data_IF_512952293465
#
_entry.id   IF_512952293465
#
_cell.length_a   1.000
_cell.length_b   1.000
_cell.length_c   1.000
_cell.angle_alpha   90.00
_cell.angle_beta   90.00
_cell.angle_gamma   90.00
#
_symmetry.space_group_name_H-M   'P 1'
#
loop_
_entity.id
_entity.type
_entity.pdbx_description
1 polymer ?
#
# COMPACT_ATOMS: atom_id res chain seq x y z
N UNK A 1 -37.15 40.81 4.66
CA UNK A 1 -36.90 39.35 5.36
C UNK A 1 -36.74 38.69 4.55
N UNK A 2 -35.47 37.35 5.06
CA UNK A 2 -35.11 36.11 4.50
C UNK A 2 -33.87 36.42 3.34
N UNK A 3 -33.07 36.99 3.27
CA UNK A 3 -31.59 36.29 2.97
C UNK A 3 -31.05 35.21 3.78
N UNK A 4 -31.43 34.24 2.98
CA UNK A 4 -30.85 32.82 4.25
C UNK A 4 -30.69 31.83 3.36
N UNK A 5 -30.43 31.67 2.16
CA UNK A 5 -29.56 29.99 1.10
C UNK A 5 -28.73 30.15 0.79
N UNK A 6 -27.22 31.63 0.91
CA UNK A 6 -26.23 31.12 0.22
C UNK A 6 -24.90 30.12 0.45
N UNK A 7 -25.27 29.38 1.49
CA UNK A 7 -23.88 28.46 2.15
C UNK A 7 -24.37 26.93 1.39
N UNK A 8 -26.07 26.82 1.12
CA UNK A 8 -25.38 25.20 0.52
C UNK A 8 -24.63 25.28 -0.91
N UNK A 9 -24.54 26.18 -1.63
CA UNK A 9 -23.17 25.81 -2.95
C UNK A 9 -21.86 25.97 -2.76
N UNK A 10 -21.11 25.56 -1.68
CA UNK A 10 -19.98 25.99 -0.94
C UNK A 10 -19.94 24.23 -0.65
N UNK A 11 -20.38 23.87 0.27
CA UNK A 11 -20.79 22.54 0.55
C UNK A 11 -21.18 21.41 -0.73
N UNK A 12 -21.67 21.35 -1.48
CA UNK A 12 -22.15 20.94 -2.68
C UNK A 12 -20.69 21.25 -3.52
N UNK A 13 -20.09 22.13 -3.50
CA UNK A 13 -18.61 22.34 -4.70
C UNK A 13 -17.63 21.94 -3.77
N UNK A 14 -17.67 21.35 -2.28
CA UNK A 14 -16.57 20.79 -1.79
C UNK A 14 -17.37 19.32 -2.30
N UNK A 15 -18.26 18.72 -2.12
CA UNK A 15 -18.23 17.48 -2.27
C UNK A 15 -18.20 17.13 -3.93
N UNK A 16 -18.21 17.97 -4.71
CA UNK A 16 -17.84 18.07 -6.04
C UNK A 16 -16.16 17.91 -6.10
N UNK A 17 -15.45 17.82 -5.35
CA UNK A 17 -14.23 18.21 -5.59
C UNK A 17 -12.99 16.68 -5.71
N UNK A 18 -14.16 15.99 -5.10
CA UNK A 18 -13.33 14.68 -5.39
C UNK A 18 -14.96 13.45 -5.42
N UNK A 19 -15.15 13.33 -6.53
CA UNK A 19 -16.30 11.88 -6.92
C UNK A 19 -16.08 11.02 -6.20
N UNK A 20 -14.82 10.21 -5.90
CA UNK A 20 -14.48 9.31 -4.94
C UNK A 20 -14.98 9.25 -3.32
N UNK A 21 -14.26 10.78 -2.94
CA UNK A 21 -14.58 10.56 -1.39
C UNK A 21 -16.00 10.76 -1.52
N UNK A 22 -16.84 11.05 -2.08
CA UNK A 22 -18.26 11.23 -1.87
C UNK A 22 -18.82 10.05 -2.01
N UNK A 23 -18.03 9.06 -2.38
CA UNK A 23 -18.47 7.17 -2.51
C UNK A 23 -18.49 6.82 -0.89
N UNK A 24 -17.00 7.57 -0.23
CA UNK A 24 -17.19 7.03 1.03
C UNK A 24 -17.78 7.96 2.18
N UNK A 25 -18.29 6.79 2.63
CA UNK A 25 -18.88 7.20 4.10
C UNK A 25 -17.74 7.38 5.71
N UNK A 26 -18.80 8.03 6.53
CA UNK A 26 -17.85 7.80 7.41
C UNK A 26 -17.13 6.48 8.40
N UNK A 27 -17.89 5.62 8.10
CA UNK A 27 -17.99 4.27 8.48
C UNK A 27 -16.41 3.76 7.81
N UNK A 28 -16.53 4.02 6.26
CA UNK A 28 -15.30 3.59 5.55
C UNK A 28 -13.87 4.29 5.86
N UNK A 29 -13.88 5.34 6.33
CA UNK A 29 -12.74 6.34 7.00
C UNK A 29 -12.36 5.78 8.26
N UNK A 30 -13.78 5.70 8.99
CA UNK A 30 -13.42 4.87 10.35
C UNK A 30 -12.60 3.81 10.74
N UNK A 31 -12.83 2.67 9.60
CA UNK A 31 -12.67 1.57 9.19
C UNK A 31 -10.91 1.42 9.05
N UNK A 32 -10.48 2.19 8.00
CA UNK A 32 -8.92 2.12 7.75
C UNK A 32 -8.13 3.14 9.13
N UNK A 33 -8.76 4.01 9.81
CA UNK A 33 -8.46 4.66 10.66
C UNK A 33 -8.23 3.56 12.07
N UNK A 34 -8.79 1.91 12.23
CA UNK A 34 -8.12 1.44 13.06
C UNK A 34 -7.44 0.84 13.82
N UNK A 35 -6.53 0.75 12.23
CA UNK A 35 -4.82 -0.14 12.48
C UNK A 35 -4.00 1.17 13.22
N UNK A 36 -4.45 2.27 12.65
CA UNK A 36 -3.30 3.51 13.35
C UNK A 36 -3.84 3.88 14.75
N UNK A 37 -5.02 3.73 14.81
CA UNK A 37 -5.18 3.79 16.06
C UNK A 37 -5.06 2.56 17.28
N UNK A 38 -5.23 1.47 16.69
CA UNK A 38 -4.61 0.34 17.73
C UNK A 38 -3.06 0.50 17.75
N UNK A 39 -2.34 0.98 16.84
CA UNK A 39 -1.12 1.45 16.94
C UNK A 39 -0.99 2.00 18.52
N UNK A 40 -1.43 3.33 17.49
CA UNK A 40 -1.22 4.46 18.99
C UNK A 40 -1.38 4.22 20.44
N UNK A 41 -2.95 3.57 20.55
CA UNK A 41 -3.37 2.88 21.65
C UNK A 41 -2.15 2.04 22.17
N UNK A 42 -1.70 1.09 21.29
CA UNK A 42 -0.76 -0.09 21.89
C UNK A 42 1.21 0.77 22.56
N UNK A 43 1.54 1.83 21.62
CA UNK A 43 2.48 2.70 22.02
C UNK A 43 1.99 3.13 23.12
N UNK A 44 1.28 3.62 23.94
CA UNK A 44 0.65 4.52 24.81
C UNK A 44 0.86 3.56 26.07
N UNK A 45 0.43 2.05 25.98
CA UNK A 45 0.23 1.23 26.69
C UNK A 45 1.82 1.04 27.03
N UNK A 46 2.35 0.62 25.66
CA UNK A 46 3.91 0.49 26.29
C UNK A 46 4.76 1.25 26.71
N UNK A 47 4.65 2.77 26.68
CA UNK A 47 4.64 4.15 27.20
C UNK A 47 4.68 3.58 28.51
N UNK A 48 3.47 3.88 29.25
CA UNK A 48 3.12 3.84 30.66
C UNK A 48 3.05 2.52 31.57
N UNK A 49 3.21 2.00 30.91
CA UNK A 49 3.42 0.22 31.33
C UNK A 49 5.16 0.71 32.61
N UNK A 50 5.57 0.88 32.11
CA UNK A 50 6.87 1.23 33.17
C UNK A 50 6.53 1.86 34.71
N UNK A 51 5.41 2.65 34.15
CA UNK A 51 5.15 3.56 35.38
C UNK A 51 3.79 3.14 36.55
N UNK A 52 2.95 2.24 36.06
CA UNK A 52 2.16 1.74 36.41
C UNK A 52 2.79 0.38 37.43
N UNK A 53 4.05 -0.25 37.35
CA UNK A 53 4.35 -1.62 37.48
C UNK A 53 3.94 -2.12 36.45
N UNK A 54 3.49 -2.17 35.56
CA UNK A 54 2.94 -3.58 34.58
C UNK A 54 3.71 -4.29 34.19
N UNK A 55 3.66 -5.39 34.60
CA UNK A 55 4.67 -6.57 34.62
C UNK A 55 5.64 -6.75 33.58
N UNK A 56 6.65 -6.79 33.03
CA UNK A 56 7.81 -7.54 31.92
C UNK A 56 6.71 -8.03 31.02
N UNK A 57 5.65 -9.14 31.64
CA UNK A 57 5.06 -9.81 30.81
C UNK A 57 3.96 -9.43 29.67
N UNK A 58 3.82 -7.79 29.92
CA UNK A 58 2.87 -7.50 28.91
C UNK A 58 3.31 -6.99 27.73
N UNK A 59 5.08 -6.77 27.76
CA UNK A 59 5.75 -6.54 26.51
C UNK A 59 6.40 -7.94 25.74
N UNK A 60 6.12 -8.92 26.76
CA UNK A 60 6.40 -10.29 25.27
C UNK A 60 4.96 -10.72 24.85
N UNK A 61 3.98 -9.67 24.76
CA UNK A 61 2.93 -10.17 23.73
C UNK A 61 3.16 -9.64 22.37
N UNK A 62 3.64 -8.40 22.31
CA UNK A 62 3.46 -7.30 21.43
C UNK A 62 5.26 -7.64 20.57
N UNK A 63 6.44 -7.88 21.24
CA UNK A 63 7.31 -8.24 20.89
C UNK A 63 7.63 -9.80 20.02
N UNK A 64 8.02 -9.91 18.56
CA UNK A 64 8.16 -11.07 18.41
C UNK A 64 9.76 -11.27 18.59
N UNK A 65 9.61 -12.21 19.45
CA UNK A 65 11.38 -13.13 20.03
C UNK A 65 11.13 -14.08 18.56
N UNK A 66 12.48 -14.40 17.81
CA UNK A 66 12.56 -15.02 17.09
C UNK A 66 12.57 -16.61 17.02
N UNK A 67 13.37 -16.67 18.11
CA UNK A 67 13.40 -18.46 18.95
C UNK A 67 12.61 -18.67 19.35
N UNK A 68 11.57 -18.49 19.85
CA UNK A 68 10.52 -18.79 20.76
C UNK A 68 8.79 -17.71 19.82
N UNK A 69 8.40 -18.04 18.74
CA UNK A 69 7.38 -17.14 17.96
C UNK A 69 6.02 -17.54 18.83
N UNK A 70 5.70 -17.42 19.38
CA UNK A 70 4.17 -17.42 19.79
C UNK A 70 3.01 -16.84 18.78
N UNK A 71 1.65 -17.68 18.48
CA UNK A 71 0.61 -16.53 17.45
C UNK A 71 0.45 -14.96 17.77
N UNK A 72 0.34 -14.88 18.91
CA UNK A 72 -0.04 -13.68 19.70
C UNK A 72 1.15 -12.66 19.13
N UNK A 73 2.24 -13.10 19.26
CA UNK A 73 3.29 -12.12 19.13
C UNK A 73 3.42 -12.27 17.48
N UNK A 74 3.32 -13.15 16.60
CA UNK A 74 3.48 -13.09 15.35
C UNK A 74 2.25 -11.81 14.49
N UNK A 75 1.35 -12.08 15.21
CA UNK A 75 0.48 -10.90 15.16
C UNK A 75 0.40 -9.51 15.41
N UNK A 76 0.75 -9.55 16.61
CA UNK A 76 0.91 -8.20 17.32
C UNK A 76 2.13 -7.35 17.13
N UNK A 77 3.19 -8.40 16.87
CA UNK A 77 4.66 -7.15 16.53
C UNK A 77 4.23 -6.51 15.23
N UNK A 78 3.68 -6.65 14.58
CA UNK A 78 3.24 -5.88 13.23
C UNK A 78 2.67 -4.51 13.63
N UNK A 79 2.00 -4.77 15.23
CA UNK A 79 1.18 -3.59 15.19
C UNK A 79 2.00 -2.59 16.30
N UNK A 80 3.18 -3.02 16.70
CA UNK A 80 4.00 -2.18 17.63
C UNK A 80 5.33 -1.77 17.22
N UNK A 81 5.38 -0.33 17.48
CA UNK A 81 6.73 0.34 17.67
C UNK A 81 7.32 0.78 19.07
N UNK A 82 8.66 0.48 19.14
CA UNK A 82 9.06 1.09 20.07
C UNK A 82 9.78 3.01 20.07
N UNK A 83 9.96 2.86 18.55
CA UNK A 83 10.77 4.10 18.35
C UNK A 83 9.26 5.33 18.19
N UNK A 84 9.29 6.22 18.56
CA UNK A 84 8.18 7.56 18.37
C UNK A 84 8.45 7.80 16.99
N UNK A 85 10.10 7.87 16.15
CA UNK A 85 9.64 8.42 14.76
C UNK A 85 9.65 7.50 14.04
N UNK A 86 9.83 6.21 14.06
CA UNK A 86 9.22 4.72 13.12
C UNK A 86 8.29 4.35 13.23
N UNK A 87 7.28 5.10 14.30
CA UNK A 87 5.41 4.77 14.77
C UNK A 87 5.16 5.98 13.70
N UNK A 88 5.22 7.24 14.32
CA UNK A 88 5.17 8.52 13.28
C UNK A 88 5.34 8.44 11.91
N UNK A 89 6.68 7.86 11.21
CA UNK A 89 6.91 7.60 9.90
C UNK A 89 5.93 7.29 9.66
N UNK A 90 5.52 5.33 9.77
CA UNK A 90 4.91 4.58 9.65
C UNK A 90 3.06 5.42 9.29
N UNK A 91 2.67 5.92 10.72
CA UNK A 91 1.41 5.92 10.13
C UNK A 91 0.61 7.28 8.98
N UNK A 92 2.51 8.06 8.77
CA UNK A 92 1.90 9.21 8.20
C UNK A 92 2.01 8.39 6.70
N UNK A 93 3.11 7.67 5.96
CA UNK A 93 3.03 7.25 5.25
C UNK A 93 1.63 6.74 4.91
N UNK A 94 1.19 5.72 5.91
CA UNK A 94 0.06 5.00 5.36
C UNK A 94 -1.36 5.79 5.29
N UNK A 95 -0.99 6.66 6.41
CA UNK A 95 -2.05 8.25 5.75
C UNK A 95 -2.25 8.50 4.56
N UNK A 96 -1.14 8.74 3.90
CA UNK A 96 -1.18 9.58 2.52
C UNK A 96 -1.45 8.28 1.61
N UNK A 97 -1.56 7.06 1.95
CA UNK A 97 -1.83 5.64 1.25
C UNK A 97 -2.84 5.98 1.02
N UNK A 98 -3.48 5.66 1.99
CA UNK A 98 -5.10 5.97 2.50
C UNK A 98 -5.55 6.83 1.79
N UNK A 99 -5.02 7.75 1.78
CA UNK A 99 -5.82 9.02 1.13
C UNK A 99 -5.61 9.27 -0.33
N UNK A 100 -4.77 8.60 -1.22
CA UNK A 100 -4.56 8.37 -2.52
C UNK A 100 -5.49 7.04 -2.61
N UNK A 101 -5.69 6.51 -1.98
CA UNK A 101 -6.52 4.74 -2.51
C UNK A 101 -8.19 5.49 -2.69
N UNK A 102 -8.40 6.45 -1.32
CA UNK A 102 -9.68 6.75 -1.60
C UNK A 102 -9.84 7.96 -3.18
N UNK A 103 -8.59 8.22 -3.57
CA UNK A 103 -8.97 9.00 -4.60
C UNK A 103 -9.53 7.68 -6.06
N UNK A 104 -8.69 6.87 -5.77
CA UNK A 104 -8.36 5.62 -7.21
C UNK A 104 -9.18 5.12 -7.09
N UNK A 105 -10.03 4.14 -5.82
CA UNK A 105 -10.37 3.14 -5.60
C UNK A 105 -12.04 3.07 -5.48
N UNK A 106 -12.83 2.44 -6.26
CA UNK A 106 -14.30 2.64 -6.93
C UNK A 106 -14.44 1.89 -6.03
N UNK A 107 -14.22 0.74 -6.04
CA UNK A 107 -15.12 -1.11 -5.35
C UNK A 107 -14.66 -0.80 -4.38
N UNK A 108 -15.77 -0.25 -3.19
CA UNK A 108 -15.91 -0.41 -1.61
C UNK A 108 -15.58 -2.45 -1.38
N UNK A 109 -16.47 -3.04 -2.16
CA UNK A 109 -16.28 -4.70 -1.72
C UNK A 109 -14.99 -4.88 -1.70
N UNK A 110 -14.26 -4.48 -2.90
CA UNK A 110 -12.93 -4.91 -3.15
C UNK A 110 -11.81 -4.04 -2.28
N UNK A 111 -12.20 -3.13 -1.63
CA UNK A 111 -11.42 -2.13 -0.65
C UNK A 111 -11.15 -3.05 0.91
N UNK A 112 -12.13 -3.06 0.83
CA UNK A 112 -12.73 -3.89 2.11
C UNK A 112 -12.06 -5.20 2.21
N UNK A 113 -12.33 -5.87 1.38
CA UNK A 113 -11.89 -7.16 1.43
C UNK A 113 -10.10 -6.92 1.74
N UNK A 114 -9.41 -6.55 0.15
CA UNK A 114 -8.50 -6.00 0.45
C UNK A 114 -7.74 -5.55 1.29
N UNK A 115 -8.18 -4.72 2.09
CA UNK A 115 -7.62 -3.74 3.62
C UNK A 115 -7.93 -5.27 4.58
N UNK A 116 -8.67 -5.67 4.53
CA UNK A 116 -8.92 -7.14 5.56
C UNK A 116 -7.76 -8.36 5.34
N UNK A 117 -7.68 -8.38 4.58
CA UNK A 117 -6.11 -9.54 4.34
C UNK A 117 -4.79 -9.14 4.90
N UNK A 118 -4.80 -7.44 4.39
CA UNK A 118 -3.77 -6.65 4.23
C UNK A 118 -3.40 -6.06 6.21
N UNK A 119 -4.04 -6.85 6.59
CA UNK A 119 -4.15 -6.18 8.59
C UNK A 119 -5.11 -7.42 9.25
N UNK A 120 -4.95 -8.32 8.65
CA UNK A 120 -5.28 -9.86 9.27
C UNK A 120 -4.59 -10.94 8.86
N UNK A 121 -4.17 -10.81 7.61
CA UNK A 121 -3.19 -12.31 7.07
C UNK A 121 -1.76 -11.80 6.59
N UNK A 122 -1.48 -10.61 6.51
CA UNK A 122 -0.38 -10.12 6.06
C UNK A 122 0.34 -10.18 7.14
N UNK A 123 0.14 -9.74 8.49
CA UNK A 123 0.54 -9.53 9.60
C UNK A 123 1.99 -10.83 10.40
N UNK A 124 0.28 -12.55 9.88
CA UNK A 124 1.28 -13.76 9.96
C UNK A 124 2.30 -13.99 8.98
N UNK A 125 1.95 -13.20 7.82
CA UNK A 125 2.99 -13.85 6.82
C UNK A 125 4.15 -13.24 7.19
N UNK A 126 4.50 -11.86 7.02
CA UNK A 126 5.09 -10.81 7.23
C UNK A 126 6.52 -11.28 8.62
N UNK A 127 5.36 -12.02 9.85
CA UNK A 127 6.59 -12.75 10.88
C UNK A 127 7.38 -13.66 10.28
N UNK A 128 6.62 -14.58 9.23
CA UNK A 128 6.94 -16.27 9.38
C UNK A 128 8.37 -15.68 8.17
N UNK A 129 8.21 -14.91 7.49
CA UNK A 129 9.50 -14.20 6.18
C UNK A 129 10.18 -14.07 7.08
N UNK A 130 9.86 -12.92 8.17
CA UNK A 130 11.25 -12.55 9.60
C UNK A 130 11.63 -13.79 10.20
N UNK A 131 10.94 -14.82 10.73
CA UNK A 131 11.17 -15.99 11.62
C UNK A 131 12.57 -16.42 10.79
N UNK A 132 11.93 -16.73 9.53
CA UNK A 132 12.70 -18.01 8.17
C UNK A 132 13.94 -16.92 7.96
N UNK A 133 14.10 -15.65 7.80
CA UNK A 133 15.02 -14.94 6.76
C UNK A 133 16.36 -13.99 7.76
N UNK A 134 15.64 -13.93 9.17
CA UNK A 134 16.28 -12.83 10.28
C UNK A 134 16.21 -13.66 11.47
N UNK A 135 16.13 -14.54 11.71
CA UNK A 135 16.23 -15.69 12.84
C UNK A 135 17.90 -15.31 13.39
N UNK A 136 18.89 -15.42 12.35
CA UNK A 136 20.32 -15.32 12.61
C UNK A 136 20.69 -14.53 12.83
N UNK A 137 20.23 -13.31 12.78
CA UNK A 137 20.75 -11.52 12.24
C UNK A 137 20.47 -10.71 13.32
N UNK A 138 18.85 -10.83 13.93
CA UNK A 138 17.96 -10.20 14.65
C UNK A 138 17.55 -11.15 15.72
N UNK A 139 17.59 -10.90 17.01
CA UNK A 139 17.15 -11.33 18.27
C UNK A 139 15.29 -10.80 18.13
N UNK A 140 15.09 -10.26 18.02
CA UNK A 140 13.54 -9.61 18.08
C UNK A 140 13.69 -8.72 16.76
N UNK A 141 11.58 -8.93 16.56
CA UNK A 141 11.12 -8.11 15.66
C UNK A 141 10.01 -7.46 15.66
N UNK A 142 9.56 -6.01 15.07
CA UNK A 142 8.82 -4.88 15.40
C UNK A 142 8.50 -4.38 14.19
N UNK A 143 7.28 -3.71 13.91
CA UNK A 143 6.61 -2.95 13.23
C UNK A 143 5.47 -2.87 12.10
N UNK A 144 5.15 -1.79 11.57
CA UNK A 144 3.83 -1.53 10.73
C UNK A 144 4.78 -1.54 9.13
N UNK A 145 5.82 -1.10 8.79
CA UNK A 145 6.23 -0.80 7.50
C UNK A 145 5.61 -2.09 7.08
N UNK A 146 5.55 -3.57 7.58
CA UNK A 146 5.07 -4.65 5.90
C UNK A 146 3.75 -4.37 5.82
N UNK A 147 2.76 -3.95 6.50
CA UNK A 147 1.53 -3.53 5.91
C UNK A 147 1.23 -2.33 5.29
N UNK A 148 2.47 -1.33 5.57
CA UNK A 148 1.84 -0.04 4.82
C UNK A 148 2.88 -0.06 3.55
N UNK A 149 3.69 -1.07 3.28
CA UNK A 149 4.05 -2.12 2.19
C UNK A 149 2.98 -2.72 0.69
N UNK A 150 2.10 -3.28 1.93
CA UNK A 150 0.92 -3.84 1.35
C UNK A 150 0.20 -3.21 0.66
N UNK A 151 -0.06 -1.83 1.56
CA UNK A 151 -1.08 -0.97 1.08
C UNK A 151 -0.30 -0.13 -0.26
N UNK A 152 0.81 -0.21 -0.25
CA UNK A 152 1.19 0.65 -1.48
C UNK A 152 0.68 -0.32 -2.66
N UNK A 153 1.29 -1.44 -2.79
CA UNK A 153 0.77 -2.57 -3.59
C UNK A 153 -0.09 -3.00 -3.72
N UNK A 154 -1.07 -2.63 -3.32
CA UNK A 154 -2.56 -2.12 -3.29
C UNK A 154 -3.03 -0.73 -4.50
N UNK A 155 -2.50 0.06 -3.87
CA UNK A 155 -2.61 1.42 -4.42
C UNK A 155 -1.89 1.45 -5.90
N UNK A 156 -0.82 0.44 -6.06
CA UNK A 156 -0.14 0.16 -7.29
C UNK A 156 -1.49 -0.43 -8.37
N UNK A 157 -2.27 -1.51 -7.85
CA UNK A 157 -3.15 -2.41 -8.64
C UNK A 157 -4.43 -1.43 -8.68
N UNK A 158 -4.63 -0.53 -8.23
CA UNK A 158 -5.99 0.09 -8.04
C UNK A 158 -5.42 1.60 -9.00
N UNK A 159 -4.27 2.04 -9.02
CA UNK A 159 -3.74 2.71 -10.44
C UNK A 159 -4.05 2.44 -11.58
N UNK A 160 -3.59 0.72 -11.82
CA UNK A 160 -3.49 0.15 -13.30
C UNK A 160 -5.08 -0.15 -13.47
N UNK A 161 -6.05 -0.42 -12.52
CA UNK A 161 -7.60 -0.74 -12.62
C UNK A 161 -8.15 0.73 -13.18
N UNK A 162 -7.83 1.84 -12.30
CA UNK A 162 -8.27 3.15 -12.68
C UNK A 162 -7.97 3.51 -13.76
N UNK A 163 -6.88 3.65 -14.42
CA UNK A 163 -6.37 3.29 -15.77
C UNK A 163 -7.54 2.61 -16.73
N UNK A 164 -7.45 1.55 -16.58
CA UNK A 164 -7.96 0.79 -17.69
C UNK A 164 -9.60 1.23 -17.60
N UNK A 165 -10.14 0.90 -16.35
CA UNK A 165 -11.78 1.29 -16.12
C UNK A 165 -12.20 2.28 -16.85
N UNK A 166 -11.77 3.54 -16.31
CA UNK A 166 -11.80 5.01 -16.27
C UNK A 166 -11.66 5.62 -17.52
N UNK A 167 -10.17 5.33 -17.92
CA UNK A 167 -9.48 5.94 -19.11
C UNK A 167 -10.39 4.71 -20.09
N UNK A 168 -10.36 3.74 -19.92
CA UNK A 168 -11.00 2.62 -21.06
C UNK A 168 -9.65 2.77 -22.05
N UNK A 169 -8.60 2.41 -21.10
CA UNK A 169 -7.03 2.15 -21.94
C UNK A 169 -6.97 0.55 -21.55
N UNK A 170 -6.67 -0.18 -22.83
CA UNK A 170 -6.36 -1.82 -22.68
C UNK A 170 -5.07 -1.83 -22.23
N UNK A 171 -4.51 -1.41 -20.69
CA UNK A 171 -3.37 -1.77 -20.21
C UNK A 171 -3.37 -3.73 -19.79
N UNK A 172 -2.79 -4.02 -20.34
CA UNK A 172 -2.63 -5.90 -19.95
C UNK A 172 -1.87 -6.11 -18.56
N UNK A 173 -1.43 -6.99 -18.22
CA UNK A 173 -0.86 -7.35 -16.68
C UNK A 173 0.53 -7.20 -16.86
N UNK A 174 1.34 -7.24 -18.03
CA UNK A 174 2.49 -6.93 -18.70
C UNK A 174 2.78 -5.58 -18.09
N UNK A 175 1.87 -4.31 -17.91
CA UNK A 175 2.21 -3.39 -17.76
C UNK A 175 2.37 -3.03 -16.23
N UNK A 176 1.66 -4.19 -15.27
CA UNK A 176 1.95 -3.97 -13.69
C UNK A 176 3.35 -4.42 -13.45
N UNK A 177 4.02 -5.46 -14.26
CA UNK A 177 5.17 -6.24 -14.14
C UNK A 177 6.12 -4.95 -15.12
N UNK A 178 5.97 -4.05 -15.27
CA UNK A 178 7.35 -3.13 -15.44
C UNK A 178 7.59 -2.43 -14.08
N UNK A 179 6.69 -2.10 -12.88
CA UNK A 179 7.34 -1.70 -11.73
C UNK A 179 7.52 -2.30 -10.84
N UNK A 180 7.19 -4.13 -11.07
CA UNK A 180 7.73 -4.84 -10.39
C UNK A 180 9.33 -4.78 -11.05
N UNK A 181 9.32 -4.75 -12.25
CA UNK A 181 10.78 -5.05 -12.79
C UNK A 181 11.72 -3.85 -12.64
N UNK A 182 11.14 -2.38 -12.53
CA UNK A 182 11.65 -1.30 -11.83
C UNK A 182 12.42 -1.34 -10.46
N UNK A 183 11.41 -2.00 -9.36
CA UNK A 183 11.58 -2.41 -8.12
C UNK A 183 12.84 -3.32 -8.08
N UNK A 184 12.51 -4.20 -8.29
CA UNK A 184 13.50 -5.14 -8.79
C UNK A 184 14.63 -4.73 -9.10
N UNK A 185 14.95 -3.96 -10.03
CA UNK A 185 16.21 -2.98 -10.45
C UNK A 185 17.05 -2.32 -9.02
N UNK A 186 16.14 -1.49 -8.75
CA UNK A 186 16.56 -0.83 -7.97
C UNK A 186 17.31 -2.10 -6.18
N UNK A 187 16.23 -3.00 -6.23
CA UNK A 187 16.65 -3.94 -5.33
C UNK A 187 17.93 -4.55 -5.59
N UNK A 188 18.47 -5.05 -6.74
CA UNK A 188 19.26 -5.68 -7.53
C UNK A 188 20.44 -4.95 -7.27
N UNK A 189 20.23 -3.74 -7.42
CA UNK A 189 21.52 -2.57 -7.62
C UNK A 189 22.09 -2.08 -6.55
N UNK A 190 21.08 -2.18 -5.42
CA UNK A 190 21.73 -1.80 -4.06
C UNK A 190 22.28 -3.28 -3.30
N UNK A 191 22.17 -4.10 -3.62
CA UNK A 191 23.09 -5.59 -3.09
C UNK A 191 24.26 -5.41 -4.04
N UNK A 192 25.61 -6.19 -3.10
CA UNK A 192 26.76 -6.62 -3.09
C UNK A 192 27.02 -6.28 -4.48
N UNK A 193 28.50 -5.97 -4.92
CA UNK A 193 28.69 -6.00 -6.46
C UNK A 193 29.42 -7.34 -6.98
N UNK A 194 28.75 -8.67 -6.41
CA UNK A 194 29.57 -9.33 -7.17
C UNK A 194 28.52 -10.04 -8.35
N UNK A 195 29.68 -11.10 -8.77
CA UNK A 195 29.04 -11.27 -9.86
C UNK A 195 27.37 -11.70 -10.54
N UNK A 196 27.06 -12.37 -9.36
CA UNK A 196 25.66 -13.24 -9.33
C UNK A 196 24.74 -11.83 -9.32
N UNK A 197 24.58 -10.87 -8.44
CA UNK A 197 24.17 -9.30 -8.60
C UNK A 197 24.43 -8.30 -10.10
N UNK A 198 25.24 -8.42 -10.08
CA UNK A 198 25.34 -7.93 -11.52
C UNK A 198 24.93 -8.70 -12.51
N UNK A 199 24.65 -9.93 -13.36
CA UNK A 199 23.55 -10.56 -13.61
C UNK A 199 22.07 -10.25 -13.37
N UNK A 200 21.59 -10.46 -12.16
CA UNK A 200 20.47 -10.08 -11.60
C UNK A 200 19.94 -8.51 -11.80
N UNK A 201 20.92 -7.95 -11.95
CA UNK A 201 20.61 -6.51 -12.43
C UNK A 201 20.99 -6.46 -13.82
N UNK A 202 21.32 -6.62 -14.92
CA UNK A 202 21.16 -6.87 -16.46
C UNK A 202 19.97 -7.58 -16.23
N UNK A 203 19.53 -8.61 -16.08
CA UNK A 203 18.20 -9.57 -16.18
C UNK A 203 17.17 -8.40 -15.78
N UNK A 204 17.00 -7.49 -14.45
CA UNK A 204 15.97 -6.70 -14.34
C UNK A 204 15.87 -5.62 -15.28
N UNK A 205 17.02 -5.27 -15.67
CA UNK A 205 17.32 -3.77 -16.61
C UNK A 205 16.62 -4.03 -17.88
N UNK A 206 17.52 -5.49 -18.68
CA UNK A 206 16.80 -6.15 -19.87
C UNK A 206 15.28 -6.28 -19.56
N UNK A 207 14.86 -6.59 -18.48
CA UNK A 207 13.54 -6.66 -18.49
C UNK A 207 12.32 -5.97 -18.36
N UNK A 208 12.89 -4.32 -17.43
CA UNK A 208 12.53 -3.32 -18.15
C UNK A 208 12.44 -3.03 -19.62
N UNK A 209 13.40 -3.31 -20.31
CA UNK A 209 13.07 -2.68 -21.22
C UNK A 209 12.23 -3.18 -22.19
N UNK A 210 12.56 -5.06 -21.87
CA UNK A 210 11.33 -5.36 -23.33
C UNK A 210 10.09 -5.07 -22.90
N UNK A 211 9.90 -4.98 -20.77
CA UNK A 211 8.18 -4.92 -20.95
C UNK A 211 7.53 -3.28 -21.26
N UNK A 212 8.63 -2.26 -20.95
CA UNK A 212 8.31 -1.09 -21.95
C UNK A 212 8.20 -0.84 -23.23
N UNK A 213 8.83 -2.10 -24.05
CA UNK A 213 9.30 -1.77 -25.52
C UNK A 213 7.69 -2.29 -26.00
N UNK A 214 7.06 -3.75 -24.85
CA UNK A 214 5.78 -4.50 -25.73
C UNK A 214 4.58 -3.48 -25.00
N UNK A 215 4.90 -2.59 -23.79
CA UNK A 215 4.15 -1.89 -23.46
C UNK A 215 3.93 -0.02 -24.21
N UNK A 216 4.78 0.11 -25.26
CA UNK A 216 4.71 0.93 -25.64
C UNK A 216 4.01 1.98 -26.22
N UNK A 217 3.00 1.34 -26.76
CA UNK A 217 1.82 2.09 -27.73
C UNK A 217 0.70 2.61 -26.28
N UNK A 218 0.73 1.23 -25.28
CA UNK A 218 -0.15 1.89 -23.84
C UNK A 218 0.21 2.67 -23.08
N UNK A 219 1.54 2.94 -22.38
CA UNK A 219 2.09 4.27 -21.99
C UNK A 219 1.83 5.48 -22.84
N UNK A 220 2.00 5.60 -23.86
CA UNK A 220 2.00 6.25 -25.05
C UNK A 220 0.50 7.24 -24.92
N UNK A 221 -0.39 6.23 -24.61
CA UNK A 221 -2.12 6.38 -24.76
C UNK A 221 -2.38 6.69 -23.64
N UNK A 222 -1.68 6.10 -22.60
CA UNK A 222 -1.83 6.92 -21.22
C UNK A 222 -1.15 8.42 -21.36
N UNK A 223 -0.37 8.60 -21.40
CA UNK A 223 0.76 9.52 -21.12
C UNK A 223 0.02 11.24 -21.86
N UNK A 224 -0.57 10.94 -23.51
CA UNK A 224 -1.03 11.53 -24.32
C UNK A 224 -2.86 12.16 -23.52
N UNK A 225 -3.85 11.03 -23.23
CA UNK A 225 -4.99 11.05 -22.38
C UNK A 225 -4.58 11.74 -20.94
N UNK A 226 -3.52 12.16 -20.41
CA UNK A 226 -3.22 12.02 -19.43
C UNK A 226 -2.82 14.08 -19.34
N UNK A 227 -2.26 14.19 -20.38
CA UNK A 227 -1.52 15.46 -21.11
C UNK A 227 -3.04 16.17 -21.48
N UNK A 228 -3.65 15.82 -22.33
CA UNK A 228 -5.52 16.09 -22.65
C UNK A 228 -6.16 15.80 -21.58
N UNK A 229 -6.05 15.72 -20.62
CA UNK A 229 -6.65 15.91 -19.24
C UNK A 229 -5.73 17.35 -18.87
N UNK A 230 -5.04 16.90 -18.53
CA UNK A 230 -4.36 18.36 -17.82
C UNK A 230 -4.43 19.66 -18.27
N UNK A 231 -4.43 19.83 -19.59
CA UNK A 231 -5.35 21.07 -20.27
C UNK A 231 -6.67 21.16 -20.30
N UNK A 232 -7.09 20.16 -20.05
CA UNK A 232 -8.92 20.79 -20.22
C UNK A 232 -9.65 21.11 -18.21
N UNK A 233 -7.90 20.83 -17.61
CA UNK A 233 -8.60 21.16 -16.16
C UNK A 233 -8.19 22.50 -16.01
N UNK A 234 -9.33 23.31 -15.00
CA UNK A 234 -9.60 24.52 -14.27
C UNK A 234 -8.23 24.81 -13.48
N UNK A 235 -7.75 26.21 -13.57
CA UNK A 235 -6.64 26.39 -13.33
C UNK A 235 -6.60 25.79 -11.31
N UNK A 236 -7.66 25.29 -10.97
CA UNK A 236 -7.67 25.29 -9.40
C UNK A 236 -7.82 23.86 -9.61
N UNK A 237 -8.26 23.02 -10.59
CA UNK A 237 -8.23 21.72 -10.26
C UNK A 237 -6.79 20.75 -10.84
N UNK A 238 -5.94 21.81 -11.66
CA UNK A 238 -4.71 21.16 -12.52
C UNK A 238 -3.72 20.74 -11.23
N UNK A 239 -3.45 21.85 -10.46
CA UNK A 239 -2.61 21.24 -9.21
C UNK A 239 -3.13 20.19 -8.64
N UNK A 240 -4.27 20.48 -8.04
CA UNK A 240 -4.54 18.39 -7.22
C UNK A 240 -4.36 17.68 -8.28
N UNK A 241 -5.01 17.17 -9.55
CA UNK A 241 -4.44 16.42 -10.33
C UNK A 241 -3.01 16.37 -10.88
N UNK A 242 -2.11 16.99 -11.24
CA UNK A 242 -0.83 16.92 -11.11
C UNK A 242 -0.31 16.26 -9.68
N UNK A 243 -0.94 16.91 -8.36
CA UNK A 243 -0.13 16.05 -7.02
C UNK A 243 -0.38 14.84 -7.01
N UNK A 244 -1.89 14.52 -6.98
CA UNK A 244 -2.32 13.07 -7.30
C UNK A 244 -1.76 11.93 -8.18
N UNK A 245 -1.66 12.59 -9.25
CA UNK A 245 -1.03 11.22 -10.20
C UNK A 245 0.50 11.67 -10.35
N UNK A 246 1.15 12.26 -10.38
CA UNK A 246 2.36 12.00 -9.95
C UNK A 246 2.90 11.78 -8.54
N UNK A 247 1.85 11.69 -7.62
CA UNK A 247 2.57 11.07 -6.44
C UNK A 247 2.26 10.12 -6.58
N UNK A 248 0.88 9.37 -7.29
CA UNK A 248 1.16 7.93 -7.00
C UNK A 248 2.20 7.37 -8.35
N UNK A 249 2.35 7.80 -9.27
CA UNK A 249 3.39 7.62 -10.15
C UNK A 249 4.48 7.20 -9.44
N UNK A 250 5.38 8.32 -8.33
CA UNK A 250 6.14 8.66 -7.90
C UNK A 250 6.26 7.30 -6.83
N UNK A 251 5.57 6.93 -6.04
CA UNK A 251 5.08 6.33 -4.93
C UNK A 251 4.93 4.94 -5.54
N UNK A 252 4.81 4.36 -6.64
CA UNK A 252 4.55 3.24 -7.53
C UNK A 252 5.90 2.72 -8.22
N UNK A 253 6.85 4.05 -8.27
CA UNK A 253 8.05 3.25 -9.14
C UNK A 253 9.05 3.91 -7.61
N UNK A 254 9.03 4.46 -6.88
CA UNK A 254 10.53 4.36 -6.30
C UNK A 254 10.61 4.28 -4.79
N UNK A 255 9.13 3.28 -4.78
CA UNK A 255 8.81 2.88 -3.38
C UNK A 255 10.10 2.27 -2.56
N UNK A 256 10.66 1.16 -3.14
CA UNK A 256 12.39 0.53 -2.71
C UNK A 256 13.26 1.28 -2.61
N UNK A 257 12.98 2.89 -3.36
CA UNK A 257 14.06 3.82 -3.75
C UNK A 257 14.35 4.32 -2.19
N UNK A 258 12.96 4.65 -2.10
CA UNK A 258 13.27 5.44 -0.49
C UNK A 258 13.24 5.19 0.67
N UNK A 259 12.27 3.75 0.33
CA UNK A 259 12.17 3.15 1.47
C UNK A 259 13.50 2.43 1.90
N UNK A 260 14.65 2.11 1.45
CA UNK A 260 15.46 1.99 1.46
C UNK A 260 16.48 2.05 2.73
N UNK A 261 16.71 1.57 4.22
CA UNK A 261 17.87 2.66 4.93
C UNK A 261 18.42 2.85 4.14
N UNK A 262 18.89 4.04 4.72
CA UNK A 262 20.56 4.24 4.40
C UNK A 262 21.57 3.49 5.06
N UNK A 263 21.37 3.11 6.18
CA UNK A 263 21.95 2.15 7.45
C UNK A 263 20.84 1.00 7.14
N UNK A 264 21.58 0.09 7.28
CA UNK A 264 20.69 -1.24 7.57
C UNK A 264 20.76 -1.76 8.85
N UNK A 265 21.87 -0.95 9.96
CA UNK A 265 21.79 -1.21 11.32
C UNK A 265 21.77 0.23 11.95
N UNK A 266 20.64 0.55 12.64
CA UNK A 266 20.01 1.76 13.36
C UNK A 266 20.55 1.49 15.30
N UNK A 267 21.80 1.38 15.75
CA UNK A 267 22.07 0.83 16.72
C UNK A 267 21.89 -0.55 16.47
N UNK A 268 21.39 -1.01 17.70
CA UNK A 268 20.99 -2.66 17.43
C UNK A 268 19.83 -3.22 16.53
N UNK A 269 18.86 -2.14 16.19
CA UNK A 269 17.86 -2.43 14.87
C UNK A 269 18.00 -2.88 13.45
N UNK A 270 18.14 -3.62 13.01
CA UNK A 270 18.12 -3.93 11.44
C UNK A 270 16.52 -3.91 11.07
N UNK A 271 16.83 -2.96 10.28
CA UNK A 271 15.38 -3.14 9.37
C UNK A 271 15.31 -3.98 8.18
N UNK A 272 14.19 -4.59 8.52
CA UNK A 272 14.04 -6.13 7.67
C UNK A 272 13.24 -5.22 6.06
N UNK A 273 13.95 -5.04 5.46
CA UNK A 273 13.58 -4.47 4.22
C UNK A 273 13.07 -5.90 3.44
N UNK A 274 13.31 -6.64 3.46
CA UNK A 274 12.87 -7.99 2.47
C UNK A 274 11.22 -8.35 3.03
N UNK A 275 10.48 -8.41 4.15
CA UNK A 275 9.73 -8.28 4.54
C UNK A 275 8.62 -7.19 4.09
N UNK A 276 9.19 -5.58 3.62
CA UNK A 276 8.56 -4.69 3.04
C UNK A 276 8.19 -5.32 2.14
N UNK A 277 9.42 -6.20 1.15
CA UNK A 277 8.91 -6.62 -0.65
C UNK A 277 7.70 -7.63 -0.24
N UNK A 278 7.84 -8.38 0.66
CA UNK A 278 6.55 -9.37 0.72
C UNK A 278 5.51 -8.46 0.89
N UNK A 279 5.58 -7.76 1.95
CA UNK A 279 4.20 -6.77 1.97
C UNK A 279 3.77 -6.46 1.31
N UNK A 280 4.70 -5.43 -0.16
CA UNK A 280 4.24 -4.87 -1.19
C UNK A 280 3.54 -5.89 -2.45
N UNK A 281 3.83 -6.87 -2.52
CA UNK A 281 3.88 -8.02 -3.17
C UNK A 281 2.77 -8.65 -3.08
N UNK A 282 1.93 -8.83 -1.39
CA UNK A 282 0.98 -9.68 -1.14
C UNK A 282 -0.15 -8.93 -1.48
N UNK A 283 0.26 -7.40 -1.37
CA UNK A 283 -0.84 -6.59 -1.66
C UNK A 283 -1.39 -6.05 -2.85
N UNK A 284 -0.15 -5.95 -4.02
CA UNK A 284 -0.51 -6.20 -5.64
C UNK A 284 -1.42 -7.61 -5.96
N UNK A 285 -0.96 -8.90 -5.42
CA UNK A 285 -1.01 -9.76 -6.04
C UNK A 285 -3.03 -9.80 -5.35
N UNK A 286 -3.24 -9.62 -3.37
CA UNK A 286 -3.95 -10.16 -3.41
C UNK A 286 -5.79 -9.27 -4.15
N UNK A 287 -5.17 -7.64 -4.37
CA UNK A 287 -5.63 -7.26 -4.58
C UNK A 287 -6.19 -7.51 -6.34
N UNK A 288 -5.08 -8.18 -7.39
CA UNK A 288 -5.70 -8.67 -8.57
C UNK A 288 -6.72 -10.11 -8.29
N UNK A 289 -6.25 -11.36 -7.29
CA UNK A 289 -6.96 -11.86 -6.81
C UNK A 289 -8.60 -11.97 -6.48
N UNK A 290 -8.97 -10.77 -5.28
CA UNK A 290 -9.96 -10.24 -4.96
C UNK A 290 -10.68 -9.66 -5.96
N UNK A 291 -10.05 -9.02 -6.88
CA UNK A 291 -11.28 -8.41 -8.36
C UNK A 291 -11.23 -9.53 -9.21
N UNK A 292 -10.72 -10.49 -9.85
CA UNK A 292 -10.82 -11.97 -10.20
C UNK A 292 -11.91 -12.23 -9.39
N UNK A 293 -12.12 -12.53 -8.39
CA UNK A 293 -12.77 -13.38 -7.73
C UNK A 293 -14.41 -12.65 -8.05
N UNK A 294 -14.63 -11.14 -7.64
CA UNK A 294 -15.57 -10.11 -7.37
C UNK A 294 -16.12 -10.72 -9.20
N UNK A 295 -15.34 -10.16 -9.67
CA UNK A 295 -15.54 -10.14 -11.43
C UNK A 295 -16.52 -11.85 -11.57
N UNK A 296 -15.69 -12.93 -11.34
CA UNK A 296 -16.06 -14.09 -11.46
C UNK A 296 -17.84 -14.27 -10.63
N UNK A 297 -17.73 -13.99 -9.78
CA UNK A 297 -18.74 -14.30 -8.97
C UNK A 297 -19.95 -13.59 -9.21
N UNK A 298 -19.73 -12.01 -9.91
CA UNK A 298 -20.51 -11.11 -10.70
C UNK A 298 -21.27 -11.79 -12.34
N UNK A 299 -20.71 -12.14 -12.98
CA UNK A 299 -20.89 -13.01 -13.97
C UNK A 299 -21.89 -14.07 -13.94
N UNK A 300 -21.43 -15.28 -12.56
CA UNK A 300 -22.28 -16.35 -12.07
C UNK A 300 -23.86 -15.78 -12.02
N UNK A 301 -24.03 -15.15 -10.82
CA UNK A 301 -24.96 -13.96 -10.89
C UNK A 301 -25.89 -13.91 -12.04
N UNK A 302 -24.94 -13.42 -12.93
CA UNK A 302 -25.79 -12.76 -14.55
C UNK A 302 -26.67 -14.08 -15.02
N UNK A 303 -25.35 -15.26 -14.98
CA UNK A 303 -26.04 -16.35 -15.78
C UNK A 303 -26.74 -17.01 -15.44
N UNK A 304 -26.87 -17.36 -14.24
CA UNK A 304 -27.97 -17.88 -13.26
C UNK A 304 -29.73 -16.75 -13.20
N UNK A 305 -29.43 -16.13 -13.15
CA UNK A 305 -30.75 -14.92 -13.17
C UNK A 305 -31.26 -15.44 -15.13
N UNK A 306 -30.14 -15.53 -16.20
CA UNK A 306 -30.63 -15.48 -17.19
C UNK A 306 -31.18 -16.97 -17.52
N UNK A 307 -30.42 -18.25 -16.81
CA UNK A 307 -31.04 -19.32 -16.68
C UNK A 307 -32.35 -19.78 -16.30
N UNK A 308 -32.75 -18.91 -14.99
CA UNK A 308 -33.92 -19.13 -14.27
C UNK A 308 -35.36 -18.06 -15.07
N UNK A 309 -34.84 -17.58 -15.85
CA UNK A 309 -36.21 -17.08 -17.18
C UNK A 309 -36.57 -17.90 -18.07
#
# INVERSE_FOLDING_TARGET
MGIGHHFNGLHERLIKLNPALSIWNRYDILFVFIAPVIQGLIYGILLIAPYFHLSYSIKHFFILYLSNPTFSTRFLSNYTSIRPYHLISDIFIYIIIIFLLFNVERNKKRFYCVSAFLLLVLPLIASEVTIKFMAGEIGTSLGFSAIVAGFMGYLLYDVYAYVRDVYKIPVGVSFIFIFFFIDFTFWSVTLSTTLIHKMFVTIAVTGVGVLVYINWKTINKIYNTLIAKSKNLTVKDRPYWVVIFLGMIYFSIFYFYFFKPAQLHIGHAIINWKVHYVGYFFGLVISWVINRTLQFHQSGKKLSWRISR
#
